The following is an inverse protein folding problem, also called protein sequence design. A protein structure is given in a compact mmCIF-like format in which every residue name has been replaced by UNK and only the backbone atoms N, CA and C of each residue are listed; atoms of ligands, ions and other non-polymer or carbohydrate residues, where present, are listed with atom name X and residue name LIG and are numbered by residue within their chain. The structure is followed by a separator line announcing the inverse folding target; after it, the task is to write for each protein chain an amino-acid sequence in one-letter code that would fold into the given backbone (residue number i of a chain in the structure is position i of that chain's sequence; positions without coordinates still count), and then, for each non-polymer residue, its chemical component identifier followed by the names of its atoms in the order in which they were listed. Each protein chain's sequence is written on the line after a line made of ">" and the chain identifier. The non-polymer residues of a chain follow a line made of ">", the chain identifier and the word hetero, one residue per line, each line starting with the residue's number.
data_IF_259930820011
#
_entry.id   IF_259930820011
#
_cell.length_a   1.000
_cell.length_b   1.000
_cell.length_c   1.000
_cell.angle_alpha   90.00
_cell.angle_beta   90.00
_cell.angle_gamma   90.00
#
_symmetry.space_group_name_H-M   'P 1'
#
loop_
_entity.id
_entity.type
_entity.pdbx_description
1 polymer ?
#
# COMPACT_ATOMS: atom_id res chain seq x y z
N UNK A 1 -6.44 5.32 2.77
CA UNK A 1 -6.67 5.10 4.67
C UNK A 1 -6.42 6.27 4.96
N UNK A 2 -5.55 6.58 5.46
CA UNK A 2 -5.19 7.97 6.48
C UNK A 2 -5.45 9.07 5.88
N UNK A 3 -5.55 9.82 4.39
CA UNK A 3 -5.98 10.74 3.85
C UNK A 3 -7.16 11.01 3.69
N UNK A 4 -8.07 9.45 3.19
CA UNK A 4 -9.75 9.54 2.74
C UNK A 4 -10.47 9.97 3.67
N UNK A 5 -10.08 9.96 5.03
CA UNK A 5 -10.85 10.43 5.87
C UNK A 5 -10.41 11.94 6.24
N UNK A 6 -9.66 12.95 5.42
CA UNK A 6 -9.74 14.47 5.51
C UNK A 6 -10.72 15.09 4.91
N UNK A 7 -11.93 14.26 3.82
CA UNK A 7 -12.11 15.05 2.82
C UNK A 7 -13.26 15.11 3.04
N UNK A 8 -14.28 14.55 3.89
CA UNK A 8 -15.76 15.13 4.53
C UNK A 8 -15.89 16.59 5.18
N UNK A 9 -14.85 17.44 5.04
CA UNK A 9 -15.40 18.40 6.31
C UNK A 9 -15.50 19.68 4.62
N UNK A 10 -15.43 19.90 3.50
CA UNK A 10 -15.52 20.68 2.70
C UNK A 10 -15.85 20.71 1.58
N UNK A 11 -16.61 20.05 0.89
CA UNK A 11 -17.69 20.17 -0.21
C UNK A 11 -18.90 20.48 -0.55
N UNK A 12 -19.37 21.42 -1.01
CA UNK A 12 -20.32 20.90 -2.58
C UNK A 12 -20.29 21.27 -3.85
N UNK A 13 -19.74 20.32 -4.56
CA UNK A 13 -19.76 20.68 -6.04
C UNK A 13 -19.13 22.33 -6.84
N UNK A 14 -18.08 21.49 -8.15
CA UNK A 14 -18.81 22.26 -9.37
C UNK A 14 -17.54 21.00 -10.39
N UNK A 15 -18.11 20.68 -11.55
CA UNK A 15 -17.06 20.53 -12.46
C UNK A 15 -17.55 21.54 -14.08
N UNK A 16 -15.96 21.35 -14.25
CA UNK A 16 -15.67 21.47 -16.26
C UNK A 16 -14.68 21.94 -16.26
N UNK A 17 -14.11 21.50 -17.26
CA UNK A 17 -12.76 21.47 -17.93
C UNK A 17 -12.34 22.76 -18.83
N UNK A 18 -10.70 22.18 -18.63
CA UNK A 18 -9.95 23.02 -19.57
C UNK A 18 -8.71 22.43 -20.08
N UNK A 19 -8.08 23.32 -21.39
CA UNK A 19 -7.19 22.17 -22.19
C UNK A 19 -5.80 21.88 -22.06
N UNK A 20 -4.95 21.47 -22.47
CA UNK A 20 -4.00 21.17 -23.30
C UNK A 20 -2.84 22.12 -23.11
N UNK A 21 -1.66 22.15 -22.54
CA UNK A 21 -0.48 21.66 -23.66
C UNK A 21 0.59 20.51 -23.19
N UNK A 22 1.08 19.83 -23.68
CA UNK A 22 1.83 19.21 -23.80
C UNK A 22 3.59 19.85 -23.79
N UNK A 23 4.53 18.87 -23.14
CA UNK A 23 6.19 19.40 -23.60
C UNK A 23 6.89 17.92 -22.99
N UNK A 24 7.32 17.41 -24.21
CA UNK A 24 7.88 15.99 -23.92
C UNK A 24 9.49 16.54 -23.35
N UNK A 25 10.55 16.03 -22.61
CA UNK A 25 11.73 15.65 -22.75
C UNK A 25 12.23 15.34 -21.29
N UNK A 26 12.67 14.11 -20.68
CA UNK A 26 13.01 13.35 -19.91
C UNK A 26 13.56 12.01 -19.70
N UNK A 27 14.47 11.35 -20.93
CA UNK A 27 15.29 10.07 -21.39
C UNK A 27 16.43 10.44 -21.31
N UNK A 28 17.30 10.98 -20.79
CA UNK A 28 18.80 10.47 -20.54
C UNK A 28 19.56 10.25 -19.13
N UNK A 29 19.00 9.69 -18.41
CA UNK A 29 19.92 9.62 -17.07
C UNK A 29 19.51 8.23 -16.25
N UNK A 30 19.04 7.23 -17.31
CA UNK A 30 19.09 5.65 -16.72
C UNK A 30 20.36 5.12 -17.54
N UNK A 31 21.44 4.96 -16.72
CA UNK A 31 23.02 3.82 -17.18
C UNK A 31 21.72 2.72 -17.59
N UNK A 32 22.66 2.19 -19.15
CA UNK A 32 22.12 1.15 -19.29
C UNK A 32 22.54 -0.37 -18.60
N UNK A 33 21.36 -0.95 -18.32
CA UNK A 33 21.77 -2.09 -17.90
C UNK A 33 21.89 -2.80 -19.38
N UNK A 34 22.58 -3.47 -20.19
CA UNK A 34 22.06 -4.39 -21.12
C UNK A 34 21.57 -5.78 -20.61
N UNK A 35 20.18 -5.67 -20.88
CA UNK A 35 19.39 -7.37 -20.95
C UNK A 35 19.42 -7.41 -22.37
N UNK A 36 19.76 -8.81 -23.07
CA UNK A 36 19.92 -9.09 -23.71
C UNK A 36 18.09 -9.31 -24.62
N UNK A 37 17.72 -9.24 -25.39
CA UNK A 37 16.56 -9.31 -26.46
C UNK A 37 17.05 -10.65 -26.67
N UNK A 38 17.16 -11.47 -25.94
CA UNK A 38 17.11 -13.07 -26.49
C UNK A 38 16.21 -13.89 -25.55
N UNK A 39 14.85 -14.16 -25.51
CA UNK A 39 14.08 -14.67 -24.48
C UNK A 39 12.72 -15.14 -24.69
N UNK A 40 12.27 -14.19 -25.95
CA UNK A 40 10.45 -14.70 -26.50
C UNK A 40 10.24 -15.35 -26.85
N UNK A 41 10.97 -16.63 -27.60
CA UNK A 41 10.90 -17.09 -28.59
C UNK A 41 10.98 -18.87 -27.99
N UNK A 42 11.22 -19.53 -26.80
CA UNK A 42 10.72 -20.46 -26.35
C UNK A 42 9.84 -20.96 -25.58
N UNK A 43 9.04 -19.93 -25.84
CA UNK A 43 7.19 -20.55 -25.25
C UNK A 43 5.80 -21.26 -26.57
N UNK A 44 6.91 -21.45 -27.63
CA UNK A 44 6.20 -22.04 -29.09
C UNK A 44 6.39 -23.50 -29.39
N UNK A 45 6.84 -24.11 -28.55
CA UNK A 45 7.06 -25.76 -28.98
C UNK A 45 6.86 -26.65 -27.86
N UNK A 46 5.54 -26.18 -27.03
CA UNK A 46 5.11 -27.11 -26.03
C UNK A 46 3.32 -27.06 -26.08
N UNK A 47 2.54 -27.32 -27.52
CA UNK A 47 1.35 -27.41 -27.96
C UNK A 47 1.27 -28.87 -27.81
N UNK A 48 1.01 -28.97 -26.26
CA UNK A 48 0.21 -30.55 -25.96
C UNK A 48 -1.13 -30.47 -26.40
N UNK A 49 -2.12 -30.95 -27.34
CA UNK A 49 -2.90 -31.29 -27.65
C UNK A 49 -3.98 -31.23 -26.69
N UNK A 50 -4.99 -30.44 -25.94
CA UNK A 50 -6.26 -31.01 -25.16
C UNK A 50 -6.91 -30.52 -26.23
N UNK A 51 -7.81 -32.34 -25.92
CA UNK A 51 -8.92 -32.92 -26.73
C UNK A 51 -10.15 -32.04 -26.72
N UNK A 52 -10.22 -31.11 -27.00
CA UNK A 52 -11.57 -30.32 -26.21
C UNK A 52 -11.72 -28.63 -26.32
N UNK A 53 -11.86 -27.66 -27.15
CA UNK A 53 -11.81 -26.46 -27.31
C UNK A 53 -12.94 -26.12 -25.94
N UNK A 54 -12.93 -25.83 -24.86
CA UNK A 54 -14.37 -24.99 -24.23
C UNK A 54 -14.94 -24.09 -24.81
N UNK A 55 -16.39 -24.61 -24.90
CA UNK A 55 -17.21 -23.63 -25.30
C UNK A 55 -17.45 -22.31 -24.93
N UNK A 56 -17.19 -21.30 -25.39
CA UNK A 56 -17.84 -20.10 -24.71
C UNK A 56 -18.99 -19.89 -24.14
N UNK A 57 -19.90 -20.42 -24.13
CA UNK A 57 -21.15 -21.09 -23.71
C UNK A 57 -21.14 -21.62 -22.77
N UNK A 58 -20.38 -22.02 -22.31
CA UNK A 58 -20.21 -22.78 -20.87
C UNK A 58 -19.34 -21.76 -20.20
N UNK A 59 -18.62 -21.32 -20.54
CA UNK A 59 -17.37 -19.99 -19.85
C UNK A 59 -19.24 -18.37 -19.57
N UNK A 60 -19.25 -18.84 -20.32
CA UNK A 60 -20.56 -17.66 -19.85
C UNK A 60 -21.47 -18.06 -18.73
N UNK A 61 -22.07 -19.26 -18.61
CA UNK A 61 -22.82 -20.08 -17.80
C UNK A 61 -21.77 -19.82 -16.24
N UNK A 62 -20.68 -20.46 -16.65
CA UNK A 62 -19.75 -19.88 -15.16
C UNK A 62 -19.98 -19.04 -14.89
N UNK A 63 -19.44 -17.76 -15.57
CA UNK A 63 -19.59 -16.25 -14.97
C UNK A 63 -20.87 -15.92 -14.29
N UNK A 64 -21.96 -16.35 -14.89
CA UNK A 64 -23.28 -15.65 -14.71
C UNK A 64 -23.84 -16.63 -13.67
N UNK A 65 -22.93 -18.04 -12.70
CA UNK A 65 -23.28 -18.81 -11.73
C UNK A 65 -22.81 -18.29 -10.66
N UNK A 66 -21.33 -17.58 -11.60
CA UNK A 66 -20.52 -17.42 -9.90
C UNK A 66 -21.11 -16.02 -9.63
N UNK A 67 -21.37 -14.49 -10.57
CA UNK A 67 -21.85 -13.61 -9.95
C UNK A 67 -23.16 -13.70 -8.94
N UNK A 68 -23.80 -14.55 -9.19
CA UNK A 68 -25.13 -14.78 -8.28
C UNK A 68 -24.47 -15.62 -6.96
N UNK A 69 -24.21 -16.48 -6.95
CA UNK A 69 -23.04 -17.36 -5.87
C UNK A 69 -22.89 -15.88 -4.64
N UNK A 70 -21.83 -14.75 -5.57
CA UNK A 70 -20.78 -14.09 -5.07
C UNK A 70 -21.91 -13.04 -4.52
N UNK A 71 -22.65 -12.56 -5.19
CA UNK A 71 -23.73 -11.43 -4.25
C UNK A 71 -24.45 -11.92 -3.65
N UNK A 72 -24.94 -13.42 -3.48
CA UNK A 72 -25.96 -13.92 -2.44
C UNK A 72 -24.90 -13.74 -1.19
N UNK A 73 -23.79 -14.36 -1.29
CA UNK A 73 -22.89 -14.69 -0.20
C UNK A 73 -22.46 -13.04 0.38
N UNK A 74 -22.16 -12.21 -0.05
CA UNK A 74 -21.80 -10.75 0.00
C UNK A 74 -23.57 -10.18 0.53
N UNK A 75 -24.27 -10.17 0.33
CA UNK A 75 -25.72 -10.04 0.75
C UNK A 75 -26.38 -10.62 2.29
N UNK A 76 -25.76 -11.72 2.27
CA UNK A 76 -25.96 -12.72 3.18
C UNK A 76 -25.30 -12.32 4.39
N UNK A 77 -24.13 -11.92 4.38
CA UNK A 77 -23.03 -11.40 5.14
C UNK A 77 -22.97 -9.84 5.62
N UNK A 78 -23.62 -9.15 4.65
CA UNK A 78 -23.83 -7.64 5.12
C UNK A 78 -25.38 -7.61 5.77
N UNK A 79 -26.34 -8.58 5.61
CA UNK A 79 -27.53 -8.72 6.24
C UNK A 79 -27.21 -9.10 7.91
N UNK A 80 -26.41 -10.43 7.67
CA UNK A 80 -26.10 -10.78 8.74
C UNK A 80 -25.45 -9.93 9.77
N UNK A 81 -24.46 -9.23 9.23
CA UNK A 81 -23.61 -8.03 10.16
C UNK A 81 -24.80 -6.96 10.97
N UNK A 82 -25.42 -6.43 10.07
CA UNK A 82 -26.38 -5.52 10.13
C UNK A 82 -27.32 -5.80 10.99
N UNK A 83 -27.83 -7.23 11.12
CA UNK A 83 -28.64 -7.51 12.05
C UNK A 83 -28.34 -7.62 13.19
N UNK A 84 -26.74 -8.19 13.80
CA UNK A 84 -26.16 -7.87 15.21
C UNK A 84 -25.75 -6.97 15.39
N UNK A 85 -25.30 -5.76 14.73
CA UNK A 85 -25.08 -4.25 15.15
C UNK A 85 -26.68 -3.86 15.56
N UNK A 86 -27.67 -4.18 15.10
CA UNK A 86 -29.09 -3.53 15.61
C UNK A 86 -29.77 -4.51 16.21
N UNK A 87 -29.37 -5.47 16.89
CA UNK A 87 -29.94 -6.36 18.15
C UNK A 87 -29.19 -6.21 19.19
N UNK A 88 -28.03 -5.27 19.48
CA UNK A 88 -27.22 -5.37 20.79
C UNK A 88 -26.37 -6.45 20.65
N UNK A 89 -26.58 -7.32 19.93
CA UNK A 89 -25.42 -8.55 20.32
C UNK A 89 -24.08 -8.20 19.83
N UNK A 90 -23.78 -7.58 19.12
CA UNK A 90 -22.35 -7.28 18.77
C UNK A 90 -21.15 -7.38 19.06
N UNK A 91 -20.57 -8.69 19.10
CA UNK A 91 -19.05 -8.98 19.84
C UNK A 91 -18.12 -7.17 19.12
N UNK A 92 -17.35 -6.91 19.89
CA UNK A 92 -16.05 -6.06 19.15
C UNK A 92 -15.45 -6.55 18.34
N UNK A 93 -15.50 -8.21 17.91
CA UNK A 93 -15.09 -8.77 16.42
C UNK A 93 -16.12 -8.61 15.43
N UNK A 94 -17.75 -8.43 15.47
CA UNK A 94 -17.86 -8.10 14.52
C UNK A 94 -18.52 -6.46 14.46
N UNK A 95 -18.43 -5.30 15.00
CA UNK A 95 -17.85 -4.08 15.37
C UNK A 95 -16.60 -4.08 14.21
N UNK A 96 -15.38 -4.77 14.51
CA UNK A 96 -13.82 -4.49 13.72
C UNK A 96 -14.87 -5.01 12.06
N UNK A 97 -14.83 -6.31 12.03
CA UNK A 97 -15.16 -7.10 10.90
C UNK A 97 -16.27 -6.12 9.76
N UNK A 98 -17.20 -5.24 10.76
CA UNK A 98 -18.04 -4.08 10.13
C UNK A 98 -17.01 -3.17 9.03
N UNK A 99 -16.31 -2.44 10.63
CA UNK A 99 -15.60 -1.38 10.09
C UNK A 99 -14.54 -1.86 8.78
N UNK A 100 -14.39 -3.73 8.36
CA UNK A 100 -13.26 -3.85 7.59
C UNK A 100 -13.69 -4.07 6.40
N UNK A 101 -15.18 -3.66 6.14
CA UNK A 101 -15.92 -4.27 5.25
C UNK A 101 -15.38 -3.31 3.80
N UNK A 102 -15.10 -3.77 2.44
CA UNK A 102 -14.87 -2.90 1.76
C UNK A 102 -16.07 -1.94 1.02
N UNK A 103 -15.22 -0.39 0.86
CA UNK A 103 -16.04 0.24 0.51
C UNK A 103 -15.64 0.61 -1.05
N UNK A 104 -17.18 1.46 -1.63
CA UNK A 104 -16.77 1.98 -3.19
C UNK A 104 -15.96 1.10 -3.77
N UNK A 105 -14.69 1.70 -4.92
CA UNK A 105 -14.15 1.28 -5.99
C UNK A 105 -13.55 -0.13 -5.23
N UNK A 106 -12.85 -0.38 -3.48
CA UNK A 106 -12.33 -1.36 -3.64
C UNK A 106 -13.14 -2.54 -2.97
N UNK A 107 -14.95 -2.76 -2.85
CA UNK A 107 -15.78 -3.43 -2.99
C UNK A 107 -15.95 -4.04 -4.36
N UNK A 108 -15.76 -2.99 -5.66
CA UNK A 108 -16.11 -3.32 -6.75
C UNK A 108 -14.94 -4.33 -7.56
N UNK A 109 -13.84 -3.96 -6.40
CA UNK A 109 -12.58 -4.67 -7.65
C UNK A 109 -11.99 -6.36 -6.78
N UNK A 110 -12.62 -6.00 -5.63
CA UNK A 110 -12.79 -7.39 -4.57
C UNK A 110 -13.67 -8.43 -5.22
N UNK A 111 -15.28 -8.12 -5.41
CA UNK A 111 -16.11 -8.88 -6.13
C UNK A 111 -15.88 -9.40 -7.64
N UNK A 112 -15.07 -8.42 -8.20
CA UNK A 112 -14.35 -9.04 -9.33
C UNK A 112 -13.77 -9.86 -9.81
N UNK A 113 -12.58 -9.90 -8.58
CA UNK A 113 -11.82 -10.69 -8.43
C UNK A 113 -12.08 -12.38 -7.64
N UNK A 114 -13.67 -12.12 -6.68
CA UNK A 114 -14.48 -13.31 -6.57
C UNK A 114 -14.91 -13.86 -7.82
N UNK A 115 -15.68 -13.26 -8.56
CA UNK A 115 -16.28 -13.38 -9.49
C UNK A 115 -15.55 -14.43 -10.49
N UNK A 116 -14.27 -13.60 -10.78
CA UNK A 116 -13.09 -14.62 -11.94
C UNK A 116 -12.81 -15.76 -10.58
N UNK A 117 -12.80 -15.85 -9.27
CA UNK A 117 -12.32 -16.96 -8.73
C UNK A 117 -13.14 -18.44 -8.93
N UNK A 118 -14.69 -17.73 -8.57
CA UNK A 118 -15.56 -18.60 -8.74
C UNK A 118 -16.35 -19.55 -9.97
N UNK A 119 -15.98 -18.18 -10.94
CA UNK A 119 -15.87 -18.87 -12.56
C UNK A 119 -15.09 -19.97 -12.74
N UNK A 120 -14.03 -19.44 -12.24
CA UNK A 120 -12.99 -20.33 -12.75
C UNK A 120 -12.82 -21.73 -12.20
N UNK A 121 -13.27 -22.18 -10.71
CA UNK A 121 -13.46 -23.20 -10.18
C UNK A 121 -15.28 -23.72 -10.81
N UNK A 122 -15.92 -23.18 -10.79
CA UNK A 122 -16.87 -23.57 -11.37
C UNK A 122 -16.29 -24.31 -12.67
N UNK A 123 -15.39 -23.66 -13.83
CA UNK A 123 -15.53 -23.85 -14.89
C UNK A 123 -14.68 -25.69 -14.76
N UNK A 124 -13.30 -25.38 -13.79
CA UNK A 124 -12.68 -26.68 -13.02
C UNK A 124 -13.66 -27.75 -12.81
N UNK A 125 -14.75 -27.76 -12.27
CA UNK A 125 -15.84 -28.65 -11.77
C UNK A 125 -16.34 -29.69 -12.70
N UNK A 126 -16.84 -28.78 -13.68
CA UNK A 126 -17.10 -28.73 -15.58
C UNK A 126 -15.95 -29.74 -16.54
N UNK A 127 -14.76 -29.70 -16.36
CA UNK A 127 -13.72 -30.41 -16.91
C UNK A 127 -13.85 -31.57 -16.55
N UNK A 128 -13.41 -31.05 -15.24
CA UNK A 128 -12.77 -32.53 -14.10
C UNK A 128 -13.36 -33.68 -14.62
N UNK A 129 -14.95 -33.90 -14.91
CA UNK A 129 -15.65 -34.71 -15.54
C UNK A 129 -15.82 -34.96 -16.76
N UNK A 130 -14.48 -34.56 -17.67
CA UNK A 130 -14.50 -34.66 -18.68
C UNK A 130 -12.87 -35.64 -19.14
N UNK A 131 -12.00 -34.99 -18.24
CA UNK A 131 -10.13 -35.40 -17.96
C UNK A 131 -10.04 -36.28 -16.62
N UNK A 132 -9.40 -37.48 -16.64
CA UNK A 132 -9.01 -37.89 -15.75
C UNK A 132 -7.19 -37.70 -15.19
N UNK A 133 -6.84 -36.62 -15.96
CA UNK A 133 -5.56 -35.82 -15.90
C UNK A 133 -5.58 -34.66 -14.61
N UNK A 134 -4.39 -33.99 -13.71
CA UNK A 134 -4.36 -32.94 -13.78
C UNK A 134 -4.19 -31.82 -14.10
N UNK A 135 -5.36 -30.44 -14.83
CA UNK A 135 -4.82 -29.29 -15.30
C UNK A 135 -4.93 -28.37 -14.89
N UNK A 136 -4.11 -27.08 -14.94
CA UNK A 136 -4.89 -26.21 -14.74
C UNK A 136 -5.61 -25.52 -15.75
N UNK A 137 -7.46 -24.92 -14.96
CA UNK A 137 -8.15 -24.51 -15.71
C UNK A 137 -7.64 -23.01 -16.76
N UNK A 138 -6.83 -22.30 -16.19
CA UNK A 138 -6.48 -21.51 -17.14
C UNK A 138 -5.34 -21.44 -18.44
N UNK A 139 -5.15 -22.97 -18.47
CA UNK A 139 -3.86 -23.43 -19.51
C UNK A 139 -4.65 -24.31 -20.58
N UNK A 140 -6.13 -24.56 -20.61
CA UNK A 140 -7.09 -24.87 -21.04
C UNK A 140 -7.63 -23.72 -22.02
N UNK A 141 -8.05 -22.84 -21.33
CA UNK A 141 -8.29 -21.60 -22.37
C UNK A 141 -7.45 -20.94 -22.82
N UNK A 142 -8.14 -20.32 -24.32
CA UNK A 142 -7.49 -19.50 -25.22
C UNK A 142 -7.74 -18.24 -24.85
N UNK A 143 -6.75 -16.97 -25.59
CA UNK A 143 -6.46 -15.65 -25.31
C UNK A 143 -7.67 -15.06 -25.25
N UNK A 144 -8.93 -15.23 -26.24
CA UNK A 144 -9.90 -14.31 -26.39
C UNK A 144 -11.09 -14.90 -25.00
N UNK A 145 -11.14 -15.82 -24.75
CA UNK A 145 -11.86 -16.69 -23.69
C UNK A 145 -11.23 -16.04 -22.22
N UNK A 146 -10.25 -15.80 -22.01
CA UNK A 146 -9.47 -15.52 -20.91
C UNK A 146 -10.07 -13.68 -20.78
N UNK A 147 -9.76 -12.82 -22.07
CA UNK A 147 -10.64 -11.69 -21.85
C UNK A 147 -11.85 -11.48 -21.77
N UNK A 148 -12.51 -12.59 -22.37
CA UNK A 148 -14.09 -12.72 -21.95
C UNK A 148 -14.28 -12.72 -20.29
N UNK A 149 -13.66 -13.94 -19.95
CA UNK A 149 -13.55 -13.96 -18.47
C UNK A 149 -13.41 -12.96 -17.95
N UNK A 150 -12.42 -12.11 -18.54
CA UNK A 150 -11.80 -10.55 -17.27
C UNK A 150 -12.83 -9.45 -17.51
N UNK A 151 -13.35 -9.01 -18.70
CA UNK A 151 -14.10 -8.73 -18.79
C UNK A 151 -15.42 -8.52 -18.20
N UNK A 152 -15.99 -10.01 -18.09
CA UNK A 152 -17.58 -10.46 -17.71
C UNK A 152 -17.11 -9.93 -15.88
N UNK A 153 -16.28 -10.81 -15.47
CA UNK A 153 -15.64 -10.50 -13.94
C UNK A 153 -15.67 -9.19 -13.62
N UNK A 154 -15.07 -8.18 -14.55
CA UNK A 154 -14.24 -6.77 -14.33
C UNK A 154 -13.37 -6.69 -13.97
N UNK A 155 -12.75 -7.89 -14.01
CA UNK A 155 -10.77 -7.33 -13.82
C UNK A 155 -10.01 -6.82 -14.98
N UNK A 156 -10.99 -6.71 -16.52
CA UNK A 156 -10.32 -6.44 -17.46
C UNK A 156 -9.37 -5.18 -16.98
N UNK A 157 -8.05 -4.62 -17.39
CA UNK A 157 -7.65 -4.01 -17.92
C UNK A 157 -8.27 -2.70 -18.42
N UNK A 158 -8.73 -1.48 -18.08
CA UNK A 158 -9.17 -0.81 -18.84
C UNK A 158 -8.01 0.18 -19.54
N UNK A 159 -7.77 -0.43 -20.90
CA UNK A 159 -6.62 0.20 -21.97
C UNK A 159 -6.89 2.02 -22.49
N UNK A 160 -7.79 2.10 -21.56
CA UNK A 160 -8.24 4.05 -21.88
C UNK A 160 -6.77 4.69 -21.74
N UNK A 161 -6.55 5.98 -22.46
CA UNK A 161 -5.39 6.21 -22.47
C UNK A 161 -5.92 7.55 -21.60
N UNK A 162 -5.85 7.18 -19.92
CA UNK A 162 -5.91 8.51 -19.27
C UNK A 162 -5.05 9.67 -18.98
N UNK A 163 -5.89 10.31 -18.95
CA UNK A 163 -5.00 12.06 -19.06
C UNK A 163 -4.96 12.78 -17.88
N UNK A 164 -3.05 11.72 -17.69
CA UNK A 164 -2.42 11.99 -16.38
C UNK A 164 -2.69 13.44 -15.93
N UNK A 165 -2.92 13.73 -15.07
CA UNK A 165 -2.64 15.55 -14.69
C UNK A 165 -1.22 15.20 -13.66
N UNK A 166 -0.79 16.57 -14.03
CA UNK A 166 0.66 16.78 -13.15
C UNK A 166 0.71 17.05 -11.55
N UNK A 167 0.15 18.27 -11.48
CA UNK A 167 -0.20 19.45 -10.33
C UNK A 167 0.05 18.26 -8.90
N UNK A 168 -0.40 17.39 -8.79
CA UNK A 168 -0.77 16.21 -7.49
C UNK A 168 -1.04 14.86 -7.43
N UNK A 169 -0.69 14.21 -6.95
CA UNK A 169 -0.83 12.81 -6.60
C UNK A 169 -2.33 12.61 -6.19
N UNK A 170 -3.37 11.45 -7.08
CA UNK A 170 -4.07 10.97 -7.31
C UNK A 170 -4.30 10.15 -6.10
N UNK A 171 -5.44 10.39 -5.30
CA UNK A 171 -5.69 9.19 -4.02
C UNK A 171 -5.64 7.91 -3.97
N UNK A 172 -5.93 7.40 -5.36
CA UNK A 172 -5.29 5.99 -5.74
C UNK A 172 -3.86 5.73 -5.92
N UNK A 173 -3.13 6.33 -6.51
CA UNK A 173 -1.66 6.27 -6.90
C UNK A 173 -2.08 6.15 -8.52
N UNK A 174 -3.21 6.10 -9.28
CA UNK A 174 -3.04 6.28 -10.72
C UNK A 174 -2.41 7.17 -11.01
N UNK A 175 -1.76 7.01 -12.30
CA UNK A 175 -0.85 8.24 -13.17
C UNK A 175 0.70 8.81 -12.59
N UNK A 176 0.81 7.83 -11.41
CA UNK A 176 2.12 8.15 -10.87
C UNK A 176 3.21 7.74 -12.21
N UNK A 177 3.14 6.30 -12.91
CA UNK A 177 3.81 6.32 -14.32
C UNK A 177 2.49 6.54 -15.32
N UNK A 178 2.64 7.97 -15.71
CA UNK A 178 2.24 8.30 -17.32
C UNK A 178 2.65 7.36 -18.62
N UNK A 179 2.90 6.39 -18.94
CA UNK A 179 3.26 5.33 -19.49
C UNK A 179 2.34 3.79 -19.16
N UNK A 180 2.04 3.79 -17.77
CA UNK A 180 1.54 2.63 -17.58
C UNK A 180 0.51 3.00 -16.34
N UNK A 181 -0.59 4.13 -16.12
CA UNK A 181 -1.59 4.52 -15.38
C UNK A 181 -1.63 3.63 -13.79
N UNK A 182 -1.83 2.70 -14.07
CA UNK A 182 -2.28 1.28 -12.84
C UNK A 182 -1.26 0.97 -12.05
N UNK A 183 0.51 0.81 -12.24
CA UNK A 183 1.07 0.50 -12.12
C UNK A 183 1.55 1.42 -10.47
N UNK A 184 1.58 0.54 -9.39
CA UNK A 184 1.44 1.30 -8.22
C UNK A 184 0.13 1.79 -7.27
N UNK A 185 -1.22 1.62 -8.53
CA UNK A 185 -2.52 1.92 -7.92
C UNK A 185 -3.04 1.14 -6.69
N UNK A 186 -3.94 1.82 -6.01
CA UNK A 186 -4.57 0.75 -5.26
C UNK A 186 -5.62 0.12 -5.62
N UNK A 187 -6.44 -1.17 -4.79
CA UNK A 187 -6.79 -1.90 -5.82
C UNK A 187 -6.57 -2.48 -7.15
N UNK A 188 -5.13 -2.83 -6.83
CA UNK A 188 -4.38 -3.42 -8.11
C UNK A 188 -3.84 -4.83 -7.39
N UNK A 189 -3.12 -5.92 -8.43
CA UNK A 189 -2.51 -6.97 -7.92
C UNK A 189 -1.14 -6.76 -7.64
N UNK A 190 -0.79 -7.31 -6.47
CA UNK A 190 0.91 -7.31 -6.23
C UNK A 190 1.69 -7.90 -6.60
N UNK A 191 2.93 -7.39 -6.98
CA UNK A 191 3.79 -7.79 -8.14
C UNK A 191 4.10 -9.18 -7.63
N UNK A 192 4.65 -10.24 -8.43
CA UNK A 192 5.17 -11.49 -7.75
C UNK A 192 6.21 -11.68 -8.21
N UNK A 193 7.17 -11.79 -7.72
CA UNK A 193 8.55 -12.23 -7.98
C UNK A 193 9.25 -13.71 -8.22
N UNK A 194 8.48 -14.01 -7.61
CA UNK A 194 8.67 -15.83 -8.17
C UNK A 194 7.17 -16.27 -8.17
N UNK A 195 7.33 -17.26 -8.87
CA UNK A 195 5.57 -18.12 -8.72
C UNK A 195 5.01 -18.49 -7.68
N UNK A 196 3.64 -18.29 -7.90
CA UNK A 196 2.73 -18.76 -6.62
C UNK A 196 2.78 -20.38 -6.13
N UNK A 197 3.54 -20.76 -5.15
CA UNK A 197 2.65 -22.23 -4.58
C UNK A 197 1.45 -22.46 -3.67
N UNK A 198 0.55 -22.68 -3.68
CA UNK A 198 -0.67 -23.41 -3.71
C UNK A 198 -0.90 -25.12 -3.44
N UNK A 199 -1.36 -25.05 -2.65
CA UNK A 199 -1.57 -27.24 -2.42
C UNK A 199 -2.43 -27.37 -3.84
N UNK A 200 -3.35 -27.24 -4.10
CA UNK A 200 -4.00 -27.33 -5.56
C UNK A 200 -3.18 -26.45 -6.58
N UNK A 201 -1.95 -25.84 -6.70
CA UNK A 201 -1.79 -25.53 -7.52
C UNK A 201 -2.15 -24.12 -7.90
N UNK A 202 -3.30 -23.67 -7.60
CA UNK A 202 -4.56 -22.67 -8.33
C UNK A 202 -4.45 -21.59 -7.02
N UNK A 203 -4.86 -22.24 -5.83
CA UNK A 203 -5.81 -20.90 -4.50
C UNK A 203 -5.65 -21.67 -3.43
N UNK A 204 -5.91 -23.27 -2.92
CA UNK A 204 -5.71 -23.46 -1.38
C UNK A 204 -4.47 -23.09 -0.90
N UNK A 205 -4.42 -22.66 0.45
CA UNK A 205 -2.97 -22.79 0.96
C UNK A 205 -2.77 -23.99 1.89
N UNK A 206 -1.28 -24.30 1.81
CA UNK A 206 -1.21 -25.33 2.31
C UNK A 206 -1.15 -25.43 3.58
N UNK A 207 -2.01 -26.55 4.02
CA UNK A 207 -2.34 -27.41 5.73
C UNK A 207 -4.04 -27.24 5.50
N UNK A 208 -4.38 -26.56 4.37
CA UNK A 208 -5.75 -25.93 4.55
C UNK A 208 -6.49 -27.75 4.30
N UNK A 209 -6.00 -28.57 3.75
CA UNK A 209 -6.35 -30.36 4.02
C UNK A 209 -5.54 -30.82 4.80
N UNK A 210 -6.68 -31.47 5.77
CA UNK A 210 -6.37 -31.79 6.65
C UNK A 210 -5.80 -33.42 6.61
N UNK A 211 -4.26 -33.72 7.65
CA UNK A 211 -3.39 -34.78 6.52
C UNK A 211 -2.41 -34.47 5.45
N UNK A 212 -2.90 -33.45 4.67
CA UNK A 212 -1.94 -33.34 3.57
C UNK A 212 -0.53 -33.05 3.97
N UNK A 213 0.40 -33.76 3.33
CA UNK A 213 1.88 -32.89 3.93
C UNK A 213 2.37 -32.13 2.98
N UNK A 214 2.78 -31.29 3.49
CA UNK A 214 4.62 -30.44 2.34
C UNK A 214 5.81 -31.20 2.74
N UNK A 215 6.47 -31.77 1.66
CA UNK A 215 7.70 -31.81 1.86
C UNK A 215 8.46 -32.90 2.79
N UNK A 216 6.66 -33.92 2.95
CA UNK A 216 7.22 -34.34 4.26
C UNK A 216 6.63 -34.23 5.76
N UNK A 217 6.68 -32.74 6.16
CA UNK A 217 5.62 -32.60 6.83
C UNK A 217 4.09 -32.43 7.10
N UNK A 218 3.47 -32.56 8.36
CA UNK A 218 2.07 -32.14 8.84
C UNK A 218 2.42 -30.19 8.94
N UNK A 219 1.54 -29.80 8.29
CA UNK A 219 1.02 -28.46 8.97
C UNK A 219 0.20 -28.04 10.08
N UNK A 220 0.70 -27.11 10.53
CA UNK A 220 -0.22 -26.59 11.32
C UNK A 220 -1.69 -26.30 10.72
N UNK A 221 -2.68 -26.58 11.03
CA UNK A 221 -4.35 -25.84 10.56
C UNK A 221 -3.90 -24.56 10.97
N UNK A 222 -4.69 -23.86 9.62
CA UNK A 222 -4.84 -22.50 9.37
C UNK A 222 -5.56 -21.51 10.96
N UNK A 223 -4.94 -21.09 11.48
CA UNK A 223 -5.96 -20.50 12.57
C UNK A 223 -6.10 -18.82 12.52
N UNK A 224 -7.52 -18.86 12.47
CA UNK A 224 -8.48 -17.40 12.82
C UNK A 224 -7.40 -16.30 12.67
N UNK A 225 -7.50 -15.39 11.52
CA UNK A 225 -6.52 -14.10 11.10
C UNK A 225 -6.91 -12.89 11.96
N UNK A 226 -7.39 -13.17 13.25
CA UNK A 226 -6.70 -11.98 14.56
C UNK A 226 -6.41 -10.96 13.67
N UNK A 227 -7.31 -10.22 13.47
CA UNK A 227 -6.20 -9.20 12.57
C UNK A 227 -6.07 -7.55 13.78
N UNK A 228 -5.21 -7.93 14.64
CA UNK A 228 -4.75 -6.80 15.94
C UNK A 228 -4.18 -5.44 15.74
N UNK A 229 -5.29 -4.51 15.45
CA UNK A 229 -4.84 -3.24 15.31
C UNK A 229 -4.62 -2.60 17.32
N UNK A 230 -3.39 -1.42 17.00
CA UNK A 230 -3.66 -0.96 17.95
C UNK A 230 -3.47 -0.19 18.52
N UNK A 231 -3.85 0.50 19.94
CA UNK A 231 -3.96 1.90 20.06
C UNK A 231 -2.94 2.81 19.15
N UNK A 232 -1.26 2.53 19.84
CA UNK A 232 -0.36 2.73 19.35
C UNK A 232 -0.51 3.56 17.61
N UNK A 233 -0.57 2.94 16.84
CA UNK A 233 -1.48 2.96 15.48
C UNK A 233 -2.45 4.12 15.26
N UNK A 234 -3.11 3.75 15.99
CA UNK A 234 -4.38 5.20 16.02
C UNK A 234 -3.84 6.39 16.64
N UNK A 235 -3.15 6.18 17.23
CA UNK A 235 -2.43 7.73 18.19
C UNK A 235 -1.59 7.90 16.74
N UNK A 236 -0.57 7.09 16.30
CA UNK A 236 0.22 7.71 14.74
C UNK A 236 -0.83 8.46 13.75
N UNK A 237 -2.32 7.50 13.47
CA UNK A 237 -2.79 8.27 12.81
C UNK A 237 -3.33 9.18 12.82
N UNK A 238 -3.96 9.75 14.60
CA UNK A 238 -4.21 11.07 14.90
C UNK A 238 -2.80 11.81 14.90
N UNK A 239 -2.37 11.64 14.96
CA UNK A 239 -0.69 12.49 14.78
C UNK A 239 -0.84 13.53 13.51
N UNK A 240 -0.67 12.13 12.69
CA UNK A 240 -0.95 12.73 10.87
C UNK A 240 -2.18 13.37 10.72
N UNK A 241 -3.25 13.11 10.82
CA UNK A 241 -4.36 13.82 10.64
C UNK A 241 -4.00 15.41 11.17
N UNK A 242 -3.51 15.62 12.32
CA UNK A 242 -3.58 16.97 13.29
C UNK A 242 -2.17 17.98 12.55
N UNK A 243 -1.48 16.90 12.35
CA UNK A 243 -0.31 17.87 11.30
C UNK A 243 -0.46 18.07 10.14
N UNK A 244 -1.75 17.51 9.02
CA UNK A 244 -2.25 18.07 8.06
C UNK A 244 -3.32 19.33 8.33
N UNK A 245 -3.97 19.43 9.27
CA UNK A 245 -4.74 20.42 9.71
C UNK A 245 -3.78 21.37 10.27
N UNK A 246 -2.96 21.29 11.08
CA UNK A 246 -1.60 22.53 11.53
C UNK A 246 -1.32 22.88 10.38
N UNK A 247 -0.58 22.43 9.18
CA UNK A 247 0.14 22.75 7.88
C UNK A 247 -1.08 23.46 7.00
N UNK A 248 -2.36 23.07 6.78
CA UNK A 248 -3.16 23.51 6.83
C UNK A 248 -3.66 25.04 6.80
N UNK A 249 -3.69 25.32 7.84
CA UNK A 249 -3.98 26.35 9.07
C UNK A 249 -3.05 27.48 8.92
N UNK A 250 -1.67 27.03 8.86
CA UNK A 250 -0.84 27.98 8.51
C UNK A 250 -0.52 28.16 7.06
N UNK A 251 -0.70 27.61 6.17
CA UNK A 251 -0.65 27.74 4.65
C UNK A 251 -1.66 29.17 4.61
N UNK A 252 -3.23 28.58 4.63
CA UNK A 252 -3.89 29.64 4.96
C UNK A 252 -3.70 31.02 5.33
N UNK A 253 -3.21 31.27 6.89
CA UNK A 253 -2.56 32.61 7.37
C UNK A 253 -1.51 32.90 6.34
N UNK A 254 -0.62 32.35 5.37
CA UNK A 254 0.38 32.78 4.55
C UNK A 254 -0.22 33.23 3.13
N UNK A 255 -1.03 32.37 2.87
CA UNK A 255 -2.01 32.42 1.55
C UNK A 255 -3.77 32.94 1.84
N UNK A 256 -3.85 33.84 1.88
CA UNK A 256 -5.52 34.23 2.07
C UNK A 256 -6.48 33.29 1.21
N UNK A 257 -5.94 33.86 -0.20
CA UNK A 257 -6.63 33.33 -1.43
C UNK A 257 -6.60 32.47 -2.26
N UNK A 258 -6.03 31.20 -1.22
CA UNK A 258 -5.83 29.76 -1.72
C UNK A 258 -7.12 29.14 -1.18
N UNK A 259 -7.48 28.34 -2.47
CA UNK A 259 -8.79 27.60 -1.85
C UNK A 259 -9.20 26.61 -1.21
N UNK A 260 -10.25 25.60 -0.52
CA UNK A 260 -9.96 24.59 0.33
C UNK A 260 -9.23 23.11 -0.37
N UNK A 261 -9.19 23.02 -1.55
CA UNK A 261 -7.94 22.12 -2.38
C UNK A 261 -7.20 21.82 -2.66
N UNK A 262 -6.74 23.39 -2.93
CA UNK A 262 -5.19 23.61 -2.74
C UNK A 262 -4.69 23.49 -1.56
N UNK A 263 -5.22 24.37 -0.39
CA UNK A 263 -4.75 23.94 0.65
C UNK A 263 -4.76 22.80 1.59
N UNK A 264 -5.73 21.75 1.52
CA UNK A 264 -5.80 20.04 1.50
C UNK A 264 -4.78 19.53 0.01
N UNK A 265 -4.62 19.78 -0.73
CA UNK A 265 -3.35 19.43 -1.81
C UNK A 265 -1.79 20.12 -1.04
N UNK A 266 -1.78 20.91 -0.91
CA UNK A 266 -0.21 21.60 -0.55
C UNK A 266 0.10 20.86 0.83
N UNK A 267 -1.04 20.72 1.87
CA UNK A 267 -0.43 20.49 2.83
C UNK A 267 -0.60 18.93 3.11
N UNK A 268 -1.46 18.10 2.22
CA UNK A 268 -1.11 16.57 2.17
C UNK A 268 0.02 16.42 0.78
N UNK A 269 0.71 17.45 0.25
CA UNK A 269 2.16 16.88 -0.20
C UNK A 269 3.15 17.28 0.50
N UNK A 270 3.24 18.15 1.38
CA UNK A 270 4.52 18.45 2.61
C UNK A 270 4.30 17.21 3.42
N UNK A 271 3.02 16.90 4.04
CA UNK A 271 2.74 15.76 4.57
C UNK A 271 3.36 14.32 4.04
N UNK A 272 3.28 14.34 3.23
CA UNK A 272 3.89 13.12 2.03
C UNK A 272 4.87 12.95 1.85
N UNK A 273 5.76 14.07 1.70
CA UNK A 273 7.41 14.69 1.96
C UNK A 273 8.07 14.34 3.05
N UNK A 274 7.11 14.46 4.49
CA UNK A 274 7.50 14.64 5.58
C UNK A 274 7.99 12.81 6.02
N UNK A 275 7.08 12.17 5.23
CA UNK A 275 6.40 10.75 5.40
C UNK A 275 8.06 10.05 4.81
N UNK A 276 8.00 10.57 3.64
CA UNK A 276 9.38 9.74 2.85
C UNK A 276 10.52 9.96 3.38
N UNK A 277 10.79 11.47 3.70
CA UNK A 277 12.01 11.88 4.51
C UNK A 277 12.30 11.24 5.83
N UNK A 278 11.62 10.78 6.83
CA UNK A 278 11.35 10.40 7.91
C UNK A 278 11.81 8.66 7.82
N UNK A 279 10.87 8.02 6.75
CA UNK A 279 11.25 6.79 6.50
C UNK A 279 12.76 6.30 5.70
N UNK A 280 12.99 7.52 5.00
CA UNK A 280 14.30 7.05 3.77
C UNK A 280 15.63 7.80 4.91
N UNK A 281 15.57 8.74 5.41
CA UNK A 281 16.60 9.26 6.23
C UNK A 281 16.71 8.73 7.70
N UNK A 282 15.39 8.59 8.56
CA UNK A 282 15.68 8.51 9.98
C UNK A 282 15.41 6.95 10.24
N UNK A 283 14.64 6.00 9.53
CA UNK A 283 14.04 4.39 9.95
C UNK A 283 14.97 3.48 8.60
N UNK A 284 14.68 3.32 7.87
CA UNK A 284 15.47 2.53 6.84
C UNK A 284 17.09 2.25 7.11
N UNK A 285 17.27 2.97 7.65
CA UNK A 285 18.82 3.07 7.65
C UNK A 285 19.07 2.13 9.34
N UNK A 286 18.47 2.43 10.12
CA UNK A 286 18.21 1.54 10.88
C UNK A 286 17.86 0.11 10.94
N UNK A 287 16.82 -0.34 10.04
CA UNK A 287 16.36 -1.27 9.76
C UNK A 287 17.39 -2.43 8.68
N UNK A 288 17.90 -1.57 8.03
CA UNK A 288 19.30 -2.25 6.90
C UNK A 288 20.34 -2.44 7.98
N UNK A 289 20.61 -1.63 8.63
CA UNK A 289 21.90 -1.37 8.59
C UNK A 289 22.68 -0.04 8.02
N UNK A 290 23.74 0.35 8.29
CA UNK A 290 24.72 1.13 7.79
C UNK A 290 24.88 0.93 6.51
N UNK A 291 25.76 -0.21 6.06
CA UNK A 291 26.18 -0.84 5.07
C UNK A 291 25.42 -0.82 3.87
N UNK A 292 24.42 -2.06 4.74
CA UNK A 292 23.19 -2.27 3.29
C UNK A 292 22.57 -0.95 2.84
N UNK A 293 22.20 -0.25 3.86
CA UNK A 293 21.33 0.88 3.30
C UNK A 293 22.17 2.04 2.26
N UNK A 294 23.55 2.04 2.65
CA UNK A 294 24.43 2.77 2.07
C UNK A 294 24.18 2.05 0.01
N UNK A 295 24.36 0.80 0.08
CA UNK A 295 24.43 -0.10 -1.17
C UNK A 295 22.94 0.02 -1.35
N UNK A 296 21.73 0.14 -0.78
CA UNK A 296 20.42 -0.38 -1.73
C UNK A 296 19.83 1.22 -1.68
N UNK A 297 19.92 1.55 -0.95
CA UNK A 297 19.04 3.30 -1.23
C UNK A 297 19.77 3.84 -1.90
N UNK A 298 21.46 4.43 -1.58
CA UNK A 298 21.83 5.49 -2.25
C UNK A 298 21.88 7.06 -2.25
N UNK A 299 22.39 7.50 -3.36
CA UNK A 299 21.98 9.23 -3.64
C UNK A 299 21.01 8.71 -4.83
N UNK A 300 20.41 10.06 -3.88
CA UNK A 300 19.10 9.81 -5.39
C UNK A 300 19.21 10.41 -6.47
N UNK A 301 19.30 9.79 -7.61
CA UNK A 301 19.82 9.82 -9.16
C UNK A 301 18.48 10.59 -9.72
N UNK A 302 17.28 10.38 -9.35
CA UNK A 302 16.40 10.81 -10.51
C UNK A 302 15.18 10.05 -10.42
N UNK A 303 13.88 10.35 -11.03
CA UNK A 303 12.76 10.05 -11.28
C UNK A 303 13.02 8.62 -12.47
N UNK A 304 12.64 7.55 -12.63
CA UNK A 304 12.93 5.94 -13.83
C UNK A 304 11.74 5.54 -14.11
N UNK A 305 10.80 5.73 -15.29
CA UNK A 305 9.47 5.16 -15.79
C UNK A 305 9.30 4.33 -15.81
N UNK A 306 10.54 3.19 -15.77
CA UNK A 306 10.64 2.10 -15.93
C UNK A 306 10.92 1.40 -14.71
N UNK A 307 11.02 1.82 -13.56
CA UNK A 307 10.79 0.62 -12.14
C UNK A 307 9.55 0.53 -11.66
N UNK A 308 8.91 -0.76 -11.48
CA UNK A 308 8.03 -0.92 -11.14
C UNK A 308 7.66 -0.08 -9.36
N UNK A 309 6.99 0.40 -9.29
CA UNK A 309 6.16 0.79 -8.03
C UNK A 309 5.52 -0.21 -7.06
N UNK A 310 4.60 -1.28 -8.05
CA UNK A 310 3.43 -1.99 -7.81
C UNK A 310 3.41 -2.73 -5.75
N UNK A 311 4.44 -2.64 -5.40
CA UNK A 311 4.87 -3.67 -4.14
C UNK A 311 4.64 -4.94 -4.52
N UNK A 312 5.48 -6.06 -3.97
CA UNK A 312 5.90 -7.27 -4.12
C UNK A 312 4.79 -8.29 -3.35
N UNK A 313 4.35 -9.24 -3.74
CA UNK A 313 3.44 -10.22 -2.52
C UNK A 313 4.81 -10.23 -1.28
N UNK A 314 5.66 -10.93 -1.56
CA UNK A 314 6.86 -11.46 -0.83
C UNK A 314 6.74 -10.41 0.52
N UNK A 315 6.72 -9.05 -0.04
CA UNK A 315 7.42 -7.89 1.37
C UNK A 315 5.69 -7.53 2.07
N UNK A 316 4.71 -8.06 1.94
CA UNK A 316 3.43 -7.86 2.76
C UNK A 316 3.39 -9.02 3.96
N UNK A 317 4.63 -10.02 3.81
CA UNK A 317 5.02 -11.12 4.51
C UNK A 317 6.19 -10.81 5.63
N UNK A 318 7.47 -10.32 5.23
CA UNK A 318 8.30 -9.85 5.27
C UNK A 318 8.72 -8.80 5.72
N UNK A 319 7.91 -7.97 5.51
CA UNK A 319 7.46 -6.40 6.55
C UNK A 319 6.78 -6.84 7.44
N UNK A 320 6.31 -7.83 7.89
CA UNK A 320 5.81 -8.03 9.32
C UNK A 320 7.18 -8.23 10.03
N UNK A 321 8.49 -8.49 10.14
CA UNK A 321 9.40 -8.34 10.83
C UNK A 321 9.11 -7.66 12.38
N UNK A 322 8.24 -6.39 11.69
CA UNK A 322 7.84 -5.67 12.93
C UNK A 322 6.95 -6.61 14.11
N UNK A 323 6.35 -7.58 13.97
CA UNK A 323 6.30 -8.05 14.89
C UNK A 323 7.01 -8.69 16.43
N UNK A 324 8.27 -9.26 15.95
CA UNK A 324 9.04 -9.53 16.81
C UNK A 324 9.62 -8.30 17.38
N UNK A 325 9.27 -6.81 17.17
CA UNK A 325 9.84 -5.64 17.59
C UNK A 325 8.34 -5.56 19.14
N UNK A 326 7.44 -6.55 18.62
CA UNK A 326 6.00 -5.71 19.52
C UNK A 326 6.17 -6.28 20.97
N UNK A 327 6.17 -5.08 21.85
CA UNK A 327 6.26 -5.51 23.42
C UNK A 327 4.63 -6.29 23.86
N UNK A 328 4.83 -7.53 24.54
CA UNK A 328 3.53 -7.67 25.34
C UNK A 328 3.12 -6.97 25.93
N UNK A 329 3.25 -5.86 26.80
CA UNK A 329 2.69 -4.73 27.31
C UNK A 329 2.18 -3.36 26.94
N UNK A 330 1.71 -2.72 26.43
CA UNK A 330 1.19 -1.31 26.03
C UNK A 330 1.54 -0.55 27.12
N UNK A 331 2.56 0.18 26.98
CA UNK A 331 2.70 1.49 28.15
C UNK A 331 1.98 2.85 27.95
N UNK A 332 0.96 3.56 28.66
CA UNK A 332 0.33 5.03 28.59
C UNK A 332 1.00 5.55 29.68
N UNK A 333 1.45 6.33 29.54
CA UNK A 333 1.59 7.32 30.34
C UNK A 333 1.10 8.72 30.70
N UNK A 334 0.71 8.58 31.73
CA UNK A 334 -0.67 10.41 31.97
C UNK A 334 0.49 11.26 32.29
N UNK A 335 -0.06 12.47 31.52
CA UNK A 335 1.02 13.75 31.21
C UNK A 335 0.80 14.31 32.91
N UNK A 336 -0.34 13.68 33.69
CA UNK A 336 -0.33 14.37 34.98
C UNK A 336 0.35 13.93 36.19
N UNK A 337 1.12 12.68 36.28
CA UNK A 337 1.52 12.19 36.99
C UNK A 337 2.57 11.76 36.52
N UNK A 338 3.87 12.44 35.69
CA UNK A 338 4.67 11.41 34.68
C UNK A 338 6.43 12.21 35.90
N UNK A 339 6.26 11.09 36.67
CA UNK A 339 7.58 10.54 37.74
C UNK A 339 8.23 10.50 35.99
N UNK A 340 9.29 11.59 36.11
CA UNK A 340 10.32 11.21 34.55
C UNK A 340 10.93 10.21 33.81
N UNK A 341 11.50 9.23 35.57
CA UNK A 341 12.22 7.86 35.19
C UNK A 341 11.23 6.75 34.40
N UNK A 342 10.14 7.13 34.30
CA UNK A 342 8.99 6.01 33.46
C UNK A 342 9.20 5.87 31.90
N UNK A 343 9.57 7.45 31.43
CA UNK A 343 9.16 7.52 29.62
C UNK A 343 10.09 6.52 28.94
N UNK A 344 10.07 5.52 29.27
CA UNK A 344 10.87 3.79 29.05
C UNK A 344 10.23 2.90 27.43
N UNK A 345 11.10 2.76 26.75
CA UNK A 345 10.90 1.63 25.59
C UNK A 345 9.82 1.69 25.02
N UNK A 346 8.94 2.75 23.91
CA UNK A 346 8.28 3.15 23.24
C UNK A 346 8.21 2.72 22.17
N UNK A 347 9.41 2.94 20.90
CA UNK A 347 9.38 2.75 19.54
C UNK A 347 11.01 2.55 19.35
N UNK A 348 11.59 1.66 19.98
CA UNK A 348 13.24 0.65 20.05
C UNK A 348 13.65 0.15 18.98
N UNK A 349 13.82 0.45 17.78
CA UNK A 349 15.15 -0.02 16.98
C UNK A 349 16.28 -1.20 17.10
N UNK A 350 16.65 -0.51 18.57
CA UNK A 350 17.98 -1.04 18.90
C UNK A 350 18.77 -2.45 18.96
N UNK A 351 18.13 -3.27 19.15
CA UNK A 351 18.28 -4.64 19.27
C UNK A 351 17.73 -5.51 18.24
N UNK A 352 16.83 -5.03 16.96
CA UNK A 352 16.09 -5.52 16.10
C UNK A 352 16.29 -5.08 14.76
N UNK A 353 17.61 -5.24 14.78
CA UNK A 353 18.60 -5.20 12.85
C UNK A 353 17.31 -6.18 12.17
N UNK A 354 17.13 -6.04 10.76
CA UNK A 354 16.27 -7.29 10.18
C UNK A 354 17.10 -8.21 9.84
N UNK A 355 17.08 -9.36 10.07
CA UNK A 355 17.74 -10.48 9.74
C UNK A 355 18.45 -10.62 8.38
N UNK A 356 19.84 -10.86 7.86
CA UNK A 356 20.19 -10.48 6.77
C UNK A 356 19.68 -11.04 5.20
N UNK A 357 18.70 -11.88 5.47
CA UNK A 357 17.73 -12.80 4.62
C UNK A 357 16.29 -12.07 4.38
N UNK A 358 16.32 -11.11 5.00
CA UNK A 358 14.38 -10.62 5.46
C UNK A 358 14.76 -9.17 4.28
N UNK A 359 15.20 -8.78 3.78
CA UNK A 359 15.46 -7.44 2.88
C UNK A 359 16.69 -7.90 2.13
N UNK A 360 16.33 -8.74 0.62
CA UNK A 360 16.75 -8.56 -0.75
C UNK A 360 17.27 -7.25 -1.00
N UNK A 361 18.34 -7.05 -2.12
CA UNK A 361 19.09 -6.22 -2.36
C UNK A 361 17.80 -5.47 -3.48
N UNK A 362 17.18 -5.97 -3.69
CA UNK A 362 15.77 -5.21 -4.87
C UNK A 362 14.12 -4.84 -4.25
N UNK A 363 13.89 -5.32 -2.50
CA UNK A 363 13.22 -5.52 -1.80
C UNK A 363 12.19 -3.98 -1.17
N UNK A 364 13.42 -3.22 -1.55
CA UNK A 364 12.40 -1.50 -1.02
C UNK A 364 11.38 -1.08 -2.47
N UNK A 365 10.69 -1.60 -2.80
CA UNK A 365 9.66 -1.47 -3.68
C UNK A 365 9.73 -0.42 -3.80
N UNK A 366 8.99 0.57 -2.55
CA UNK A 366 8.66 2.20 -2.83
C UNK A 366 10.44 2.85 -3.44
N UNK A 367 11.05 2.58 -4.06
CA UNK A 367 12.02 3.04 -4.42
C UNK A 367 12.00 4.20 -4.76
N UNK A 368 13.38 5.36 -4.32
CA UNK A 368 12.70 6.51 -4.74
C UNK A 368 12.30 6.80 -6.22
N UNK A 369 13.22 6.36 -6.89
CA UNK A 369 13.23 6.26 -8.57
C UNK A 369 11.61 5.91 -9.16
N UNK A 370 11.13 5.21 -8.35
CA UNK A 370 9.59 4.72 -9.09
C UNK A 370 9.01 5.67 -8.93
N UNK A 371 8.85 6.84 -8.34
CA UNK A 371 7.97 7.30 -7.48
C UNK A 371 7.92 9.40 -8.28
N UNK A 372 6.88 9.17 -9.09
CA UNK A 372 7.03 10.49 -9.88
C UNK A 372 7.13 11.45 -9.07
N UNK A 373 6.29 11.43 -7.91
CA UNK A 373 6.13 12.71 -6.57
C UNK A 373 7.05 12.23 -5.70
N UNK A 374 8.34 11.99 -5.93
CA UNK A 374 9.39 11.83 -4.85
C UNK A 374 9.71 13.68 -4.11
N UNK A 375 10.03 13.53 -3.12
CA UNK A 375 10.33 14.86 -2.96
C UNK A 375 11.72 15.81 -2.96
N UNK A 376 12.62 15.31 -3.45
CA UNK A 376 13.72 15.59 -4.06
C UNK A 376 13.77 15.58 -5.49
N UNK A 377 12.94 15.19 -6.37
CA UNK A 377 12.75 15.01 -7.82
C UNK A 377 12.41 16.81 -8.58
N UNK A 378 13.12 17.13 -9.09
CA UNK A 378 12.88 18.79 -10.13
C UNK A 378 11.77 18.87 -10.36
N UNK A 379 10.75 19.59 -9.95
CA UNK A 379 9.36 20.22 -10.36
C UNK A 379 8.22 20.08 -9.24
N UNK A 380 8.81 19.19 -8.32
CA UNK A 380 7.80 18.65 -7.20
C UNK A 380 7.45 19.81 -6.36
N UNK A 381 9.03 20.34 -5.60
CA UNK A 381 9.11 21.21 -4.70
C UNK A 381 10.03 22.29 -5.37
N UNK A 382 10.26 23.42 -5.07
CA UNK A 382 11.42 24.32 -4.95
C UNK A 382 12.37 24.46 -4.67
N UNK A 383 13.63 24.84 -4.52
CA UNK A 383 14.96 25.10 -4.30
C UNK A 383 14.95 24.92 -2.64
N UNK A 384 13.72 26.52 -2.37
CA UNK A 384 13.82 26.27 -1.17
C UNK A 384 12.57 25.80 -0.05
N UNK A 385 11.73 24.97 -1.38
CA UNK A 385 11.29 24.34 -0.20
C UNK A 385 12.17 23.30 0.16
N UNK A 386 12.57 22.22 -1.09
CA UNK A 386 13.56 21.48 -0.03
C UNK A 386 14.31 21.67 0.91
N UNK A 387 14.88 22.73 0.84
CA UNK A 387 15.65 23.48 1.88
C UNK A 387 15.24 23.37 3.25
N UNK A 388 13.82 23.79 3.32
CA UNK A 388 12.99 24.23 4.72
C UNK A 388 13.00 22.42 4.90
N UNK A 389 11.96 21.78 3.88
CA UNK A 389 11.70 20.71 4.22
C UNK A 389 13.13 19.16 5.00
N UNK A 390 14.49 19.30 4.48
CA UNK A 390 15.43 18.78 5.23
C UNK A 390 15.18 18.85 6.46
N UNK A 391 14.95 19.92 7.33
CA UNK A 391 14.87 20.27 8.57
C UNK A 391 13.53 19.23 9.13
N UNK A 392 12.82 18.67 8.84
CA UNK A 392 11.70 18.32 9.48
C UNK A 392 12.19 17.34 10.59
N UNK A 393 11.93 16.75 11.49
CA UNK A 393 11.30 15.47 12.18
C UNK A 393 10.40 15.10 12.84
N UNK A 394 9.94 13.78 13.10
CA UNK A 394 9.13 12.82 13.70
C UNK A 394 9.06 13.80 15.00
N UNK A 395 9.62 13.86 15.84
CA UNK A 395 9.97 14.70 16.99
C UNK A 395 9.67 15.88 17.20
N UNK A 396 9.63 16.94 16.36
CA UNK A 396 8.88 18.26 15.84
C UNK A 396 7.23 17.77 15.57
N UNK A 397 7.23 16.89 15.00
CA UNK A 397 5.76 16.89 14.62
C UNK A 397 4.75 16.31 15.54
N UNK A 398 5.46 15.35 16.79
CA UNK A 398 5.14 15.30 18.19
C UNK A 398 4.71 16.45 18.73
N UNK A 399 5.60 17.41 18.87
CA UNK A 399 5.76 18.69 19.71
C UNK A 399 5.03 19.24 18.91
N UNK A 400 4.60 19.70 17.68
CA UNK A 400 3.75 20.62 17.23
C UNK A 400 1.81 19.99 17.33
N UNK A 401 1.55 18.78 17.71
CA UNK A 401 0.28 18.19 17.85
C UNK A 401 -0.02 17.49 18.72
N UNK A 402 0.31 17.61 20.11
CA UNK A 402 0.73 17.28 21.46
C UNK A 402 1.01 17.96 22.26
N UNK A 403 0.61 18.11 23.51
CA UNK A 403 0.95 18.22 24.36
C UNK A 403 2.21 18.34 25.41
N UNK A 404 3.29 17.37 24.41
CA UNK A 404 4.58 16.42 24.88
C UNK A 404 5.49 17.97 24.50
N UNK A 405 6.13 18.37 26.12
CA UNK A 405 7.62 19.40 25.66
C UNK A 405 8.83 18.97 25.62
N UNK A 406 8.88 17.64 26.11
CA UNK A 406 10.04 16.66 25.78
C UNK A 406 10.01 15.29 25.56
N UNK A 407 10.97 15.45 23.72
CA UNK A 407 11.07 14.54 23.06
C UNK A 407 12.09 13.44 22.69
N UNK A 408 12.42 13.09 22.51
CA UNK A 408 13.83 12.16 21.97
C UNK A 408 13.84 12.57 21.01
N UNK A 409 15.17 12.72 20.73
CA UNK A 409 15.87 13.66 19.54
C UNK A 409 16.29 13.10 18.56
N UNK A 410 16.42 11.70 18.74
CA UNK A 410 16.56 10.79 17.39
C UNK A 410 15.29 9.47 18.06
N UNK A 411 14.21 9.55 17.51
CA UNK A 411 12.88 9.09 17.81
C UNK A 411 13.13 7.42 17.57
N UNK A 412 13.84 7.17 16.37
CA UNK A 412 13.71 5.57 16.53
C UNK A 412 14.96 4.94 17.47
N UNK A 413 15.75 5.70 18.07
CA UNK A 413 17.13 5.56 18.67
C UNK A 413 16.91 5.96 20.37
N UNK A 414 16.42 6.71 20.60
CA UNK A 414 16.74 7.33 21.94
C UNK A 414 15.90 6.99 23.05
N UNK A 415 15.84 5.62 24.05
CA UNK A 415 15.03 5.21 24.53
C UNK A 415 15.01 4.83 26.15
N UNK A 416 15.64 5.92 26.74
CA UNK A 416 16.25 5.80 28.20
C UNK A 416 16.28 7.53 28.45
N UNK A 417 15.23 7.72 28.90
CA UNK A 417 15.12 9.08 29.56
C UNK A 417 15.73 9.34 30.88
N UNK A 418 16.36 10.20 31.13
CA UNK A 418 16.84 11.87 30.33
C UNK A 418 17.58 11.60 29.45
N UNK A 419 18.51 10.38 28.95
CA UNK A 419 19.06 10.58 27.96
C UNK A 419 18.74 11.08 26.74
N UNK A 420 19.21 11.29 26.02
CA UNK A 420 18.91 11.78 24.77
C UNK A 420 17.47 12.20 23.94
N UNK A 421 16.79 12.63 25.23
CA UNK A 421 15.32 13.49 25.06
C UNK A 421 15.84 15.18 25.04
N UNK A 422 15.14 15.62 24.40
CA UNK A 422 15.34 17.17 24.61
C UNK A 422 14.18 18.27 24.68
N UNK A 423 13.91 19.34 24.92
CA UNK A 423 12.96 20.03 25.38
C UNK A 423 12.59 20.25 23.80
N UNK A 424 10.99 20.33 23.70
CA UNK A 424 10.56 20.62 21.79
C UNK A 424 11.16 22.54 21.85
N UNK A 425 11.54 23.37 22.62
CA UNK A 425 11.66 24.43 22.08
C UNK A 425 13.58 24.16 21.49
N UNK A 426 14.10 23.10 21.58
CA UNK A 426 15.57 23.18 20.84
C UNK A 426 15.46 22.41 19.75
N UNK A 427 14.32 22.03 19.15
CA UNK A 427 13.87 21.32 17.66
C UNK A 427 13.02 22.18 16.70
N UNK A 428 13.86 22.88 15.32
CA UNK A 428 13.53 23.99 14.67
C UNK A 428 12.08 23.08 14.02
N UNK A 429 11.16 24.12 14.03
CA UNK A 429 9.60 24.32 13.03
C UNK A 429 10.11 24.17 12.11
N UNK A 430 9.38 23.54 10.85
CA UNK A 430 8.68 23.52 9.47
C UNK A 430 9.17 25.02 9.19
N UNK A 431 9.64 26.00 8.50
CA UNK A 431 9.27 27.06 8.05
C UNK A 431 8.90 27.23 6.69
N UNK A 432 7.50 27.61 6.67
CA UNK A 432 6.58 27.59 5.41
C UNK A 432 6.54 28.80 4.77
N UNK A 433 7.47 29.82 4.80
CA UNK A 433 7.42 30.89 4.00
C UNK A 433 7.84 30.81 2.85
N UNK A 434 8.66 29.69 1.94
CA UNK A 434 8.82 28.99 0.56
C UNK A 434 7.50 28.48 0.02
N UNK A 435 6.48 28.68 0.93
CA UNK A 435 4.97 28.18 0.41
C UNK A 435 4.15 29.79 0.25
N UNK A 436 4.88 30.99 0.42
CA UNK A 436 4.08 32.39 -0.01
C UNK A 436 4.03 32.20 -1.26
N UNK A 437 3.10 32.53 -1.85
CA UNK A 437 2.83 33.11 -3.53
C UNK A 437 2.94 32.18 -4.25
N UNK A 438 2.93 31.06 -4.10
CA UNK A 438 2.37 29.82 -4.85
C UNK A 438 1.63 29.17 -5.16
#
# INVERSE_FOLDING_TARGET
>A
MWLSQAREVLEPNQTQPQKYTDNYNDAKLCGKSHMSEEQEDLATQVMTTFPGAVDTSVLQSCITKAKLLVDSAYNQTERSIKQRLRSGLASPMDLLSYFKQPVAATRIAVRAADYMHVALGLLEEKLQFQESRSFNVTDVLTKPQLRLLSQASGCAVQDEAEQCSDKYRTITGRCNNRRRPLLGAANQALARWLPAQYEDGVSLPFGWTPGKRRNGFLLPLVSDTRSTETPKLAAMHTLFVREHNRLATELRRLNPRWTGDKLYQEARKILGAMVQIITYRDFLPLVLGRARASRTLGPYRGYCSNVDPRVANVFTLAFRFGHTMLRQTSQLHCSRLVDPKNMQKGLNLHTAGAPSYSFPPNFIHLSPPSCRFWWQKRGVFTKRQRQALRQISLSRIVCDNTGITTVPRDIFKANTYPLGFVNCNSIPRLNLSAWRGT
#
